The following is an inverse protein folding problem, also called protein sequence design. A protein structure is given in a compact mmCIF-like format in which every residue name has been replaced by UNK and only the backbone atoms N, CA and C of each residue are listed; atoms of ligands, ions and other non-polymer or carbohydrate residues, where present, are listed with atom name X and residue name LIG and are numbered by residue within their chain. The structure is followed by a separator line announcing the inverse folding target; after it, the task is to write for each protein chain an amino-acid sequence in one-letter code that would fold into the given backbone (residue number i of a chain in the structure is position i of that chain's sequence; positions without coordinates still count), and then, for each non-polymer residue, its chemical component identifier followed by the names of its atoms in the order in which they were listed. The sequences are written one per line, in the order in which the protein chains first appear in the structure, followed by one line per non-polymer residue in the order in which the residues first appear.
data_IF_248421063800
#
_entry.id   IF_248421063800
#
_cell.length_a   1.000
_cell.length_b   1.000
_cell.length_c   1.000
_cell.angle_alpha   90.00
_cell.angle_beta   90.00
_cell.angle_gamma   90.00
#
_symmetry.space_group_name_H-M   'P 1'
#
loop_
_entity.id
_entity.type
_entity.pdbx_description
1 polymer ?
#
# COMPACT_ATOMS: atom_id res chain seq x y z
N UNK A 1 2.45 -20.66 -1.82
CA UNK A 1 3.22 -19.73 -1.70
C UNK A 1 4.71 -19.69 -1.74
N UNK A 2 5.34 -18.68 -2.43
CA UNK A 2 6.71 -19.04 -2.34
C UNK A 2 6.98 -19.11 -0.93
N UNK A 3 7.70 -20.11 -0.62
CA UNK A 3 8.46 -20.06 0.91
C UNK A 3 9.64 -18.64 0.58
N UNK A 4 9.84 -18.46 2.28
CA UNK A 4 10.93 -17.15 2.47
C UNK A 4 11.94 -17.95 2.85
N UNK A 5 12.61 -18.02 1.43
CA UNK A 5 14.35 -18.33 1.32
C UNK A 5 14.98 -17.65 2.42
N UNK A 6 16.04 -18.40 2.56
CA UNK A 6 16.74 -18.12 3.42
C UNK A 6 17.68 -16.74 2.40
N UNK A 7 18.19 -16.74 1.26
CA UNK A 7 18.39 -15.98 0.55
C UNK A 7 17.41 -14.29 0.88
N UNK A 8 16.20 -14.70 0.47
CA UNK A 8 15.44 -13.57 0.54
C UNK A 8 15.22 -12.52 1.83
N UNK A 9 14.98 -13.66 2.96
CA UNK A 9 15.07 -13.15 4.31
C UNK A 9 16.40 -12.17 4.58
N UNK A 10 17.27 -12.55 3.97
CA UNK A 10 18.40 -11.33 3.99
C UNK A 10 18.71 -10.13 3.50
N UNK A 11 17.56 -10.10 2.74
CA UNK A 11 17.86 -9.04 1.88
C UNK A 11 16.42 -7.63 2.34
N UNK A 12 16.23 -8.00 3.70
CA UNK A 12 15.32 -7.41 4.63
C UNK A 12 15.97 -6.13 5.54
N UNK A 13 15.49 -5.25 5.55
CA UNK A 13 15.28 -4.93 7.37
C UNK A 13 16.27 -5.38 8.56
N UNK A 14 17.08 -5.74 9.16
CA UNK A 14 17.10 -5.88 10.57
C UNK A 14 15.63 -6.31 11.65
N UNK A 15 15.17 -5.11 11.62
CA UNK A 15 14.06 -5.08 11.95
C UNK A 15 12.53 -6.04 11.50
N UNK A 16 12.70 -6.24 10.07
CA UNK A 16 12.01 -7.21 9.56
C UNK A 16 12.25 -8.51 10.05
N UNK A 17 13.52 -8.79 10.17
CA UNK A 17 14.32 -10.06 9.71
C UNK A 17 14.05 -11.00 11.25
N UNK A 18 13.86 -9.87 12.04
CA UNK A 18 13.71 -10.40 13.85
C UNK A 18 11.70 -10.24 14.07
N UNK A 19 11.40 -9.44 12.97
CA UNK A 19 9.86 -9.94 13.17
C UNK A 19 9.51 -11.60 12.05
N UNK A 20 10.52 -11.39 11.46
CA UNK A 20 10.34 -12.88 10.65
C UNK A 20 10.47 -14.05 11.57
N UNK A 21 11.42 -13.57 12.38
CA UNK A 21 12.19 -14.78 13.43
C UNK A 21 10.71 -14.99 14.74
N UNK A 22 10.69 -14.00 15.03
CA UNK A 22 9.38 -13.55 15.74
C UNK A 22 7.92 -14.13 15.31
N UNK A 23 7.49 -13.58 13.86
CA UNK A 23 6.34 -14.10 14.37
C UNK A 23 6.36 -15.43 13.20
N UNK A 24 6.16 -16.53 13.47
CA UNK A 24 5.66 -17.43 13.14
C UNK A 24 5.14 -17.48 12.42
N UNK A 25 5.03 -17.25 10.67
CA UNK A 25 4.07 -16.72 9.97
C UNK A 25 4.06 -17.95 9.45
N UNK A 26 2.35 -18.59 9.59
CA UNK A 26 2.54 -19.82 9.47
C UNK A 26 2.34 -19.84 8.04
N UNK A 27 2.62 -21.35 7.07
CA UNK A 27 2.30 -21.15 5.98
C UNK A 27 0.72 -21.73 6.17
N UNK A 28 -0.15 -21.18 5.42
CA UNK A 28 -1.27 -21.33 5.07
C UNK A 28 -1.67 -20.88 3.71
N UNK A 29 -3.00 -21.76 3.36
CA UNK A 29 -3.77 -21.93 2.14
C UNK A 29 -4.17 -20.12 2.22
N UNK A 30 -4.20 -20.12 0.73
CA UNK A 30 -4.84 -18.99 0.41
C UNK A 30 -6.24 -19.06 0.36
N UNK A 31 -7.26 -19.18 1.48
CA UNK A 31 -8.33 -18.90 1.56
C UNK A 31 -9.13 -17.88 0.72
N UNK A 32 -10.32 -18.36 -0.04
CA UNK A 32 -11.07 -17.31 -0.63
C UNK A 32 -11.37 -16.60 0.48
N UNK A 33 -10.76 -15.30 1.06
CA UNK A 33 -11.25 -14.76 2.25
C UNK A 33 -12.12 -13.35 1.64
N UNK A 34 -12.43 -12.76 2.65
CA UNK A 34 -13.46 -11.33 2.67
C UNK A 34 -12.28 -10.71 1.12
N UNK A 35 -11.56 -10.87 0.73
CA UNK A 35 -11.39 -9.96 -0.73
C UNK A 35 -11.56 -10.66 -1.83
N UNK A 36 -11.34 -11.77 -1.60
CA UNK A 36 -12.13 -12.09 -2.53
C UNK A 36 -13.88 -12.24 -3.41
N UNK A 37 -14.80 -11.90 -1.97
CA UNK A 37 -16.23 -11.45 -1.97
C UNK A 37 -16.14 -9.93 -2.50
N UNK A 38 -14.90 -9.08 -1.79
CA UNK A 38 -14.95 -7.71 -2.40
C UNK A 38 -14.46 -7.65 -3.69
N UNK A 39 -14.14 -8.51 -4.21
CA UNK A 39 -13.75 -8.47 -5.97
C UNK A 39 -15.00 -8.94 -6.67
N UNK A 40 -16.10 -10.15 -6.37
CA UNK A 40 -16.78 -10.14 -7.14
C UNK A 40 -18.13 -8.92 -6.68
N UNK A 41 -18.10 -8.16 -5.61
CA UNK A 41 -18.83 -7.31 -5.62
C UNK A 41 -18.45 -6.32 -6.46
N UNK A 42 -16.95 -6.02 -6.84
CA UNK A 42 -16.65 -4.82 -7.52
C UNK A 42 -16.96 -5.19 -8.91
N UNK A 43 -16.77 -6.57 -9.46
CA UNK A 43 -17.54 -7.01 -10.50
C UNK A 43 -18.68 -6.94 -11.10
N UNK A 44 -19.97 -7.38 -9.85
CA UNK A 44 -21.35 -6.97 -9.96
C UNK A 44 -21.18 -5.46 -9.75
N UNK A 45 -21.38 -5.18 -8.96
CA UNK A 45 -21.50 -3.27 -9.31
C UNK A 45 -21.09 -2.76 -10.62
N UNK A 46 -20.24 -3.01 -11.22
CA UNK A 46 -19.86 -2.63 -12.51
C UNK A 46 -20.72 -3.17 -14.25
N UNK A 47 -21.34 -4.56 -13.66
CA UNK A 47 -22.12 -4.96 -14.31
C UNK A 47 -23.44 -3.91 -14.16
N UNK A 48 -23.70 -3.81 -12.84
CA UNK A 48 -25.19 -3.02 -12.36
C UNK A 48 -25.04 -1.69 -12.44
N UNK A 49 -24.07 -0.83 -12.35
CA UNK A 49 -23.71 0.87 -12.60
C UNK A 49 -23.12 1.46 -14.09
N UNK A 50 -22.81 2.60 -14.13
CA UNK A 50 -22.36 2.88 -14.88
C UNK A 50 -21.47 3.11 -14.06
N UNK A 51 -20.30 2.37 -13.97
CA UNK A 51 -19.46 1.96 -13.26
C UNK A 51 -18.11 2.53 -14.24
N UNK A 52 -16.70 3.38 -14.04
CA UNK A 52 -15.95 3.63 -15.09
C UNK A 52 -14.95 2.48 -14.70
N UNK A 53 -14.97 1.58 -15.08
CA UNK A 53 -13.80 0.77 -14.76
C UNK A 53 -12.29 0.96 -14.97
N UNK A 54 -11.76 1.47 -15.81
CA UNK A 54 -10.72 2.38 -15.56
C UNK A 54 -10.42 3.29 -14.33
N UNK A 55 -11.36 3.38 -13.52
CA UNK A 55 -11.05 4.54 -12.36
C UNK A 55 -11.74 3.69 -11.37
N UNK A 56 -11.75 2.70 -10.85
CA UNK A 56 -11.74 1.72 -9.50
C UNK A 56 -10.27 2.27 -8.85
N UNK A 57 -10.84 2.36 -7.75
CA UNK A 57 -9.61 2.90 -6.85
C UNK A 57 -9.83 2.17 -5.25
N UNK A 58 -8.65 1.81 -4.52
CA UNK A 58 -9.11 1.14 -3.06
C UNK A 58 -7.80 1.67 -2.08
N UNK A 59 -8.66 2.02 -1.14
CA UNK A 59 -8.18 2.72 -0.13
C UNK A 59 -9.12 2.41 1.43
N UNK A 60 -7.82 2.47 2.25
CA UNK A 60 -8.03 1.56 3.46
C UNK A 60 -7.36 1.50 4.82
N UNK A 61 -7.74 1.48 6.26
CA UNK A 61 -6.89 1.81 7.18
C UNK A 61 -6.58 0.38 8.01
N UNK A 62 -5.42 0.10 8.71
CA UNK A 62 -5.10 -0.66 9.38
C UNK A 62 -5.47 -1.98 8.77
N UNK A 63 -6.10 -2.74 9.52
CA UNK A 63 -6.82 -4.02 8.46
C UNK A 63 -6.93 -3.63 6.89
N UNK A 64 -7.94 -2.69 6.63
CA UNK A 64 -8.31 -1.88 5.68
C UNK A 64 -6.79 -1.78 4.57
N UNK A 65 -5.83 -1.22 5.09
CA UNK A 65 -4.59 -0.91 4.93
C UNK A 65 -3.78 -1.96 3.94
N UNK A 66 -3.56 -3.17 5.14
CA UNK A 66 -3.56 -4.61 4.90
C UNK A 66 -3.96 -5.05 3.62
N UNK A 67 -5.42 -5.29 4.04
CA UNK A 67 -6.43 -5.23 2.60
C UNK A 67 -6.11 -4.34 1.40
N UNK A 68 -5.61 -3.33 1.54
CA UNK A 68 -5.99 -2.45 0.22
C UNK A 68 -4.40 -2.65 -0.35
N UNK A 69 -3.13 -3.01 -0.17
CA UNK A 69 -2.40 -3.32 -0.21
C UNK A 69 -2.00 -5.20 -0.66
N UNK A 70 -2.95 -6.07 -0.15
CA UNK A 70 -3.36 -6.98 -0.48
C UNK A 70 -4.63 -7.39 -1.98
N UNK A 71 -4.81 -6.67 -2.44
CA UNK A 71 -5.70 -5.94 -3.22
C UNK A 71 -4.54 -5.34 -4.58
N UNK A 72 -4.15 -4.49 -4.25
CA UNK A 72 -3.34 -4.34 -5.44
C UNK A 72 -1.92 -5.17 -5.59
N UNK A 73 -1.35 -6.15 -4.60
CA UNK A 73 -1.05 -7.04 -4.92
C UNK A 73 -1.69 -8.16 -5.84
N UNK A 74 -2.37 -8.77 -5.51
CA UNK A 74 -3.75 -9.86 -5.93
C UNK A 74 -4.15 -9.68 -7.71
N UNK A 75 -4.59 -8.15 -7.60
CA UNK A 75 -5.16 -7.87 -8.81
C UNK A 75 -4.93 -6.50 -9.19
N UNK A 76 -4.14 -6.31 -9.61
CA UNK A 76 -2.98 -5.10 -10.01
C UNK A 76 -3.68 -4.12 -10.71
N UNK A 77 -4.46 -4.96 -11.82
CA UNK A 77 -5.03 -4.64 -13.36
C UNK A 77 -6.20 -4.04 -13.11
N UNK A 78 -6.73 -4.24 -11.97
CA UNK A 78 -8.08 -3.79 -11.12
C UNK A 78 -8.19 -2.36 -10.52
N UNK A 79 -7.47 -1.99 -10.19
CA UNK A 79 -7.13 -0.52 -9.49
C UNK A 79 -6.47 0.54 -9.77
N UNK A 80 -7.53 1.54 -10.48
CA UNK A 80 -6.25 2.64 -11.05
C UNK A 80 -5.30 3.65 -9.90
N UNK A 81 -5.70 3.12 -8.89
CA UNK A 81 -4.35 3.71 -7.87
C UNK A 81 -5.59 2.84 -6.19
N UNK A 82 -4.27 3.10 -5.71
CA UNK A 82 -4.27 2.91 -4.34
C UNK A 82 -3.73 3.76 -2.75
N UNK A 83 -4.64 3.80 -2.04
CA UNK A 83 -4.33 4.61 -0.53
C UNK A 83 -4.47 3.93 0.77
N UNK A 84 -3.56 3.02 1.00
CA UNK A 84 -2.98 2.52 2.23
C UNK A 84 -2.60 3.34 3.02
N UNK A 85 -3.14 3.17 4.47
CA UNK A 85 -3.18 3.84 5.76
C UNK A 85 -2.52 2.51 6.40
N UNK A 86 -1.99 3.08 7.62
CA UNK A 86 -1.53 2.35 8.76
C UNK A 86 -1.15 0.34 8.38
N UNK A 87 -0.76 0.07 7.43
CA UNK A 87 -1.20 -1.08 6.57
C UNK A 87 0.12 -1.96 7.01
N UNK A 88 0.41 -2.81 6.29
CA UNK A 88 1.00 -4.14 5.90
C UNK A 88 1.03 -4.85 4.75
N UNK A 89 2.07 -5.27 4.46
CA UNK A 89 2.00 -6.15 3.21
C UNK A 89 3.00 -7.37 3.75
N UNK A 90 2.82 -8.87 3.61
CA UNK A 90 3.67 -9.76 3.69
C UNK A 90 4.94 -10.15 2.89
N UNK A 91 6.29 -9.64 3.53
CA UNK A 91 7.19 -9.97 2.78
C UNK A 91 7.46 -11.19 1.70
N UNK A 92 6.86 -12.06 1.94
CA UNK A 92 7.06 -13.10 0.38
C UNK A 92 6.41 -12.56 -0.77
N UNK A 93 5.37 -11.24 -0.68
CA UNK A 93 4.75 -10.65 -1.56
C UNK A 93 6.00 -9.64 -2.78
N UNK A 94 5.71 -10.02 -3.72
CA UNK A 94 6.61 -9.09 -4.43
C UNK A 94 6.21 -8.26 -5.10
N UNK A 95 6.40 -6.64 -5.03
CA UNK A 95 6.86 -5.84 -5.26
C UNK A 95 6.32 -5.59 -6.73
N UNK A 96 7.44 -6.38 -7.72
CA UNK A 96 7.19 -6.44 -8.87
C UNK A 96 5.83 -6.33 -9.73
N UNK A 97 4.91 -7.09 -8.99
CA UNK A 97 3.39 -7.39 -9.09
C UNK A 97 2.63 -6.15 -9.51
N UNK A 98 2.86 -4.94 -8.54
CA UNK A 98 2.21 -3.74 -8.36
C UNK A 98 2.67 -2.73 -8.63
N UNK A 99 4.19 -2.91 -9.06
CA UNK A 99 4.80 -1.46 -9.24
C UNK A 99 4.49 -0.68 -10.15
N UNK A 100 3.74 -0.89 -11.42
CA UNK A 100 3.12 0.08 -11.93
C UNK A 100 1.82 0.73 -11.54
N UNK A 101 1.04 0.40 -10.29
CA UNK A 101 0.20 0.69 -9.74
C UNK A 101 0.50 2.24 -8.80
N UNK A 102 -0.35 2.98 -9.20
CA UNK A 102 -0.15 4.34 -8.32
C UNK A 102 -0.52 4.18 -7.23
N UNK A 103 0.13 4.39 -6.21
CA UNK A 103 -0.10 4.23 -4.60
C UNK A 103 0.48 5.66 -3.93
N UNK A 104 -0.40 5.65 -2.67
CA UNK A 104 0.07 6.94 -1.63
C UNK A 104 -0.10 6.12 -0.66
N UNK A 105 0.74 5.70 0.14
CA UNK A 105 1.08 4.90 1.78
C UNK A 105 0.66 5.97 2.75
N UNK A 106 0.82 5.41 3.31
CA UNK A 106 0.31 6.86 4.41
C UNK A 106 0.54 5.73 6.10
N UNK A 107 1.48 6.52 6.94
CA UNK A 107 1.57 5.68 7.81
C UNK A 107 2.50 6.44 9.53
N UNK A 108 1.40 6.15 10.78
CA UNK A 108 1.84 7.24 11.66
C UNK A 108 3.44 6.57 12.32
N UNK A 109 4.11 7.93 12.15
CA UNK A 109 5.87 7.42 12.69
C UNK A 109 5.94 7.04 14.29
N UNK A 110 4.71 7.02 14.98
CA UNK A 110 5.30 6.41 16.17
C UNK A 110 3.76 5.44 16.58
N UNK A 111 3.57 4.76 15.55
CA UNK A 111 2.30 3.89 15.37
C UNK A 111 2.49 2.54 16.38
N UNK A 112 2.25 2.31 17.61
CA UNK A 112 2.15 1.37 18.35
C UNK A 112 1.56 -0.07 18.20
N UNK A 113 0.49 -0.12 17.20
CA UNK A 113 0.02 -1.07 16.70
C UNK A 113 -0.07 -1.70 15.26
N UNK A 114 0.70 -1.02 14.50
CA UNK A 114 1.20 -1.60 13.35
C UNK A 114 2.34 -1.02 13.19
N UNK A 115 3.38 -1.75 13.54
CA UNK A 115 4.97 -0.79 13.49
C UNK A 115 5.04 -0.08 12.09
N UNK A 116 5.25 0.90 12.12
CA UNK A 116 5.92 2.15 10.80
C UNK A 116 6.76 1.35 9.78
N UNK A 117 7.82 0.05 10.30
CA UNK A 117 8.66 -0.18 9.55
C UNK A 117 8.04 -1.23 8.31
N UNK A 118 6.72 -1.13 8.22
CA UNK A 118 5.85 -2.45 7.25
C UNK A 118 6.06 -1.57 6.01
N UNK A 119 5.69 -0.22 6.42
CA UNK A 119 5.69 0.58 5.05
C UNK A 119 7.14 0.83 4.67
N UNK A 120 7.53 1.56 5.40
CA UNK A 120 9.16 1.85 5.38
C UNK A 120 9.71 0.73 3.94
N UNK A 121 9.84 -0.92 4.90
CA UNK A 121 10.15 -1.92 3.93
C UNK A 121 9.62 -2.07 2.22
N UNK A 122 8.31 -2.04 2.67
CA UNK A 122 7.70 -1.72 1.34
C UNK A 122 7.98 -0.67 0.53
N UNK A 123 8.05 0.31 0.89
CA UNK A 123 8.84 2.09 0.42
C UNK A 123 9.92 1.94 -0.43
N UNK A 124 10.83 0.97 0.46
CA UNK A 124 12.88 0.68 0.01
C UNK A 124 12.28 -0.15 -0.67
N UNK A 125 11.54 -1.11 -1.10
CA UNK A 125 11.44 -2.40 -1.95
C UNK A 125 10.56 -2.45 -3.61
N UNK A 126 9.50 -1.33 -3.70
CA UNK A 126 9.57 0.23 -4.34
C UNK A 126 10.34 1.11 -4.97
N UNK A 127 10.84 1.53 -4.42
CA UNK A 127 12.17 2.13 -4.66
C UNK A 127 12.49 1.48 -5.38
N UNK A 128 13.59 0.28 -4.92
CA UNK A 128 14.41 -0.80 -6.01
C UNK A 128 13.59 -1.48 -7.42
N UNK A 129 12.66 -1.61 -7.00
CA UNK A 129 11.54 -2.25 -8.17
C UNK A 129 11.47 -1.11 -9.42
N UNK A 130 11.87 0.22 -9.41
CA UNK A 130 11.29 1.36 -9.79
C UNK A 130 10.01 1.57 -10.29
N UNK A 131 9.20 1.49 -8.84
CA UNK A 131 7.93 1.59 -8.56
C UNK A 131 7.17 3.03 -8.45
N UNK A 132 5.89 2.90 -8.83
CA UNK A 132 4.97 4.41 -8.53
C UNK A 132 4.11 4.25 -7.00
N UNK A 133 5.01 4.61 -6.10
CA UNK A 133 4.71 4.71 -5.11
C UNK A 133 4.95 5.80 -3.98
N UNK A 134 4.04 6.86 -3.50
CA UNK A 134 4.55 8.19 -2.89
C UNK A 134 4.06 7.63 -0.96
N UNK A 135 4.97 7.83 -0.34
CA UNK A 135 5.10 7.32 1.25
C UNK A 135 4.95 8.56 1.86
N UNK A 136 4.22 8.37 2.71
CA UNK A 136 4.11 9.80 3.68
C UNK A 136 3.87 9.24 5.04
N UNK A 137 5.11 9.46 6.05
CA UNK A 137 5.53 9.24 7.34
C UNK A 137 4.87 10.32 8.44
N UNK A 138 3.88 10.15 9.15
CA UNK A 138 3.08 11.30 9.64
C UNK A 138 4.12 10.83 11.07
N UNK A 139 5.09 11.72 11.07
CA UNK A 139 5.59 12.09 12.53
C UNK A 139 4.82 12.33 13.95
N UNK A 140 4.92 11.53 14.93
CA UNK A 140 4.32 11.81 16.11
C UNK A 140 3.20 11.43 16.20
N UNK A 141 2.40 10.81 14.74
CA UNK A 141 1.30 10.18 14.63
C UNK A 141 1.14 8.81 14.85
N UNK A 142 0.15 8.18 15.57
CA UNK A 142 0.26 7.09 16.05
C UNK A 142 -0.70 6.65 15.22
N UNK A 143 -1.64 5.19 15.43
CA UNK A 143 -2.22 4.50 14.62
C UNK A 143 -3.25 5.26 13.72
N UNK A 144 -3.48 6.24 14.36
CA UNK A 144 -5.00 6.90 13.63
C UNK A 144 -4.39 7.95 12.11
N UNK A 145 -3.41 7.38 11.47
CA UNK A 145 -2.59 8.28 9.85
C UNK A 145 -3.82 8.52 8.92
N UNK A 146 -5.22 7.44 9.34
CA UNK A 146 -6.24 7.55 8.12
C UNK A 146 -6.67 9.02 8.28
N UNK A 147 -6.67 9.84 9.81
CA UNK A 147 -7.61 11.41 9.96
C UNK A 147 -6.71 12.17 9.01
N UNK A 148 -5.06 11.90 8.55
CA UNK A 148 -4.40 12.63 7.46
C UNK A 148 -4.50 12.33 6.34
N UNK A 149 -4.00 11.09 6.26
CA UNK A 149 -4.08 10.54 4.50
C UNK A 149 -5.19 10.85 4.14
N UNK A 150 -6.29 10.88 4.32
CA UNK A 150 -7.80 11.55 3.29
C UNK A 150 -7.95 12.87 3.12
N UNK A 151 -6.99 13.50 4.05
CA UNK A 151 -7.21 15.08 4.07
C UNK A 151 -6.50 15.43 3.63
N UNK A 152 -5.33 14.73 2.76
CA UNK A 152 -3.93 15.45 3.02
C UNK A 152 -3.55 16.55 1.88
N UNK A 153 -3.32 17.72 2.00
CA UNK A 153 -3.23 18.78 1.07
C UNK A 153 -1.86 18.67 0.71
N UNK A 154 -0.95 18.92 1.27
CA UNK A 154 0.52 18.62 1.07
C UNK A 154 1.37 18.36 1.85
N UNK A 155 2.48 18.60 1.73
CA UNK A 155 3.67 18.21 3.00
C UNK A 155 3.50 19.32 3.94
N UNK A 156 3.90 18.91 4.97
CA UNK A 156 3.74 20.29 6.33
C UNK A 156 5.09 19.84 6.89
N UNK A 157 6.67 20.36 6.24
CA UNK A 157 8.43 20.33 7.02
C UNK A 157 7.96 20.10 8.19
N UNK A 158 7.31 21.29 9.07
CA UNK A 158 7.21 22.03 10.34
C UNK A 158 6.58 20.95 11.82
N UNK A 159 6.07 20.03 10.96
CA UNK A 159 5.07 18.86 11.11
C UNK A 159 6.05 17.74 11.23
N UNK A 160 6.90 17.18 10.38
CA UNK A 160 7.15 16.17 10.18
C UNK A 160 6.45 15.92 9.07
N UNK A 161 5.48 15.94 8.49
CA UNK A 161 4.64 15.48 7.31
C UNK A 161 5.23 15.93 5.83
N UNK A 162 6.41 14.59 5.79
CA UNK A 162 6.95 14.65 4.55
C UNK A 162 6.41 13.52 3.51
N UNK A 163 5.84 13.63 1.98
CA UNK A 163 5.74 12.72 1.04
C UNK A 163 7.45 12.46 0.53
N UNK A 164 7.88 11.22 0.60
CA UNK A 164 8.86 10.73 -0.35
C UNK A 164 8.63 9.64 -1.63
N UNK A 165 8.86 9.72 -2.35
CA UNK A 165 8.74 9.42 -4.03
C UNK A 165 9.58 8.17 -3.85
N UNK A 166 9.38 6.94 -4.35
CA UNK A 166 9.82 5.49 -4.75
C UNK A 166 10.77 5.90 -6.60
N UNK A 167 10.28 6.76 -7.05
CA UNK A 167 11.26 7.59 -8.50
C UNK A 167 10.33 8.39 -9.21
N UNK A 168 11.00 9.14 -10.02
CA UNK A 168 10.38 10.59 -10.51
C UNK A 168 8.89 10.41 -11.39
N UNK A 169 8.64 8.89 -11.72
CA UNK A 169 7.24 8.38 -12.18
C UNK A 169 6.21 8.78 -11.52
N UNK A 170 6.68 8.92 -9.97
CA UNK A 170 5.76 9.25 -9.29
C UNK A 170 4.71 10.79 -9.80
N UNK A 171 3.28 10.77 -9.88
CA UNK A 171 2.80 12.21 -9.66
C UNK A 171 2.95 13.12 -8.38
N UNK A 172 3.64 14.22 -8.53
CA UNK A 172 3.39 15.13 -7.40
C UNK A 172 2.70 15.87 -7.13
N UNK A 173 1.20 15.88 -7.27
CA UNK A 173 -0.15 16.00 -7.18
C UNK A 173 0.23 15.99 -5.69
N UNK A 174 -0.18 17.39 -4.74
CA UNK A 174 0.03 17.41 -3.30
C UNK A 174 -1.24 17.14 -2.47
N UNK A 175 -2.57 17.41 -3.08
CA UNK A 175 -3.96 16.91 -2.91
C UNK A 175 -4.39 15.49 -2.84
N UNK A 176 -4.62 14.85 -1.70
CA UNK A 176 -4.53 13.49 -1.91
C UNK A 176 -5.87 12.96 -3.26
N UNK A 177 -7.15 13.87 -2.92
CA UNK A 177 -8.21 14.07 -3.80
C UNK A 177 -8.02 13.93 -5.39
N UNK A 178 -7.29 15.35 -5.27
CA UNK A 178 -6.48 15.67 -6.83
C UNK A 178 -5.65 14.63 -7.44
N UNK A 179 -4.94 14.07 -6.64
CA UNK A 179 -3.95 12.70 -7.29
C UNK A 179 -4.67 11.44 -7.39
N UNK A 180 -5.50 11.11 -6.39
CA UNK A 180 -5.93 9.79 -6.75
C UNK A 180 -6.97 10.13 -8.22
N UNK A 181 -8.27 11.33 -8.04
CA UNK A 181 -8.94 11.23 -8.89
C UNK A 181 -8.42 11.44 -10.60
N UNK A 182 -7.06 12.12 -10.23
CA UNK A 182 -6.50 11.98 -11.46
C UNK A 182 -5.39 10.60 -12.70
N UNK A 183 -5.44 9.24 -11.76
CA UNK A 183 -5.37 7.84 -12.15
C UNK A 183 -6.29 7.08 -12.59
N UNK A 184 -5.81 6.40 -13.69
CA UNK A 184 -6.42 5.83 -14.37
C UNK A 184 -5.69 4.37 -15.05
N UNK A 185 -6.16 3.58 -14.77
CA UNK A 185 -5.95 2.64 -15.47
C UNK A 185 -4.70 2.53 -16.84
N UNK A 186 -6.08 3.05 -17.69
CA UNK A 186 -5.31 3.31 -19.23
C UNK A 186 -4.12 4.21 -19.48
N UNK A 187 -3.45 4.84 -18.52
CA UNK A 187 -2.39 5.99 -18.56
C UNK A 187 -1.18 5.40 -18.08
N UNK A 188 -0.96 4.12 -17.89
CA UNK A 188 0.06 3.86 -16.24
C UNK A 188 1.71 3.59 -17.27
#
# INVERSE_FOLDING_TARGET
MPELTEALKKTYSEAWQARIEKRNYPPGPMSNGPLTKAFALIDHLAEEFAVDTNRVYVLGHSMGGAGSWNAVWAAPERFAAAIPSAGGLLPWKDPAKFKHVPIWAFHGGSDPVVPTDFSREIFARMKEAGGNLKYTELKDVKHNASQYAFYYEGDEPEKGYVTQYSGDRCDKTANVWDWLFAQRLDKR
#
